data_IF_343800038199
#
_entry.id   IF_343800038199
#
_cell.length_a   1.000
_cell.length_b   1.000
_cell.length_c   1.000
_cell.angle_alpha   90.00
_cell.angle_beta   90.00
_cell.angle_gamma   90.00
#
_symmetry.space_group_name_H-M   'P 1'
#
loop_
_entity.id
_entity.type
_entity.pdbx_description
1 polymer ?
#
# COMPACT_ATOMS: atom_id res chain seq x y z
N UNK A 1 -3.21 -23.84 15.27
CA UNK A 1 -4.46 -23.48 16.03
C UNK A 1 -5.40 -22.83 14.70
N UNK A 2 -6.54 -23.19 14.24
CA UNK A 2 -7.59 -23.23 13.27
C UNK A 2 -7.74 -21.50 13.23
N UNK A 3 -7.93 -20.48 12.91
CA UNK A 3 -7.85 -19.00 13.35
C UNK A 3 -9.87 -19.89 13.39
N UNK A 4 -10.52 -18.14 13.79
CA UNK A 4 -12.02 -18.74 13.74
C UNK A 4 -12.61 -17.69 12.80
N UNK A 5 -13.75 -18.46 11.94
CA UNK A 5 -14.41 -17.55 10.91
C UNK A 5 -15.47 -16.58 11.54
N UNK A 6 -14.74 -15.15 11.74
CA UNK A 6 -15.39 -14.42 12.28
C UNK A 6 -17.20 -14.20 11.15
N UNK A 7 -18.33 -14.51 11.66
CA UNK A 7 -19.49 -14.39 10.64
C UNK A 7 -19.89 -12.59 10.25
N UNK A 8 -20.25 -12.41 9.58
CA UNK A 8 -20.45 -11.27 8.85
C UNK A 8 -22.07 -10.44 9.74
N UNK A 9 -21.43 -9.11 10.44
CA UNK A 9 -22.42 -8.14 11.65
C UNK A 9 -23.60 -8.06 10.23
N UNK A 10 -24.73 -7.99 10.78
CA UNK A 10 -26.05 -7.82 10.46
C UNK A 10 -26.38 -6.17 10.21
N UNK A 11 -26.73 -5.99 9.37
CA UNK A 11 -26.74 -4.26 8.65
C UNK A 11 -27.44 -3.23 9.66
N UNK A 12 -27.61 -2.14 9.46
CA UNK A 12 -28.07 -1.04 10.35
C UNK A 12 -27.84 0.56 9.62
N UNK A 13 -28.94 0.70 9.15
CA UNK A 13 -29.67 1.87 8.35
C UNK A 13 -29.74 3.31 8.90
N UNK A 14 -28.82 4.46 8.09
CA UNK A 14 -29.30 5.41 8.05
C UNK A 14 -28.11 7.03 8.01
N UNK A 15 -28.52 7.72 7.21
CA UNK A 15 -28.63 9.11 6.75
C UNK A 15 -27.11 9.77 6.28
N UNK A 16 -27.99 10.54 5.47
CA UNK A 16 -27.19 11.76 4.93
C UNK A 16 -25.77 12.15 4.51
N UNK A 17 -25.40 13.24 3.99
CA UNK A 17 -24.44 13.37 2.90
C UNK A 17 -23.64 14.78 2.26
N UNK A 18 -22.58 14.98 2.63
CA UNK A 18 -21.82 16.31 1.70
C UNK A 18 -20.58 15.76 1.51
N UNK A 19 -19.82 16.14 0.20
CA UNK A 19 -19.62 17.26 -0.74
C UNK A 19 -18.90 18.03 -1.36
N UNK A 20 -17.88 17.46 -2.37
CA UNK A 20 -17.02 18.20 -3.31
C UNK A 20 -16.29 17.75 -4.04
N UNK A 21 -16.04 18.22 -5.50
CA UNK A 21 -15.00 17.64 -6.57
C UNK A 21 -14.03 18.49 -6.48
N UNK A 22 -12.85 17.93 -7.50
CA UNK A 22 -12.69 17.27 -8.49
C UNK A 22 -11.36 16.71 -8.63
N UNK A 23 -11.21 16.25 -9.75
CA UNK A 23 -9.82 15.83 -10.55
C UNK A 23 -9.65 13.87 -11.19
N UNK A 24 -9.94 14.51 -12.42
CA UNK A 24 -9.71 13.62 -13.78
C UNK A 24 -10.35 11.98 -14.15
N UNK A 25 -10.75 11.62 -14.97
CA UNK A 25 -11.85 10.45 -14.76
C UNK A 25 -10.51 8.89 -16.05
N UNK A 26 -11.48 8.06 -16.29
CA UNK A 26 -10.93 6.72 -16.67
C UNK A 26 -10.12 5.89 -15.97
N UNK A 27 -10.42 4.66 -16.00
CA UNK A 27 -11.37 3.60 -16.59
C UNK A 27 -12.28 3.02 -15.21
N UNK A 28 -13.63 2.56 -15.60
CA UNK A 28 -14.81 1.71 -14.81
C UNK A 28 -15.84 2.46 -14.00
N UNK A 29 -17.04 2.32 -14.50
CA UNK A 29 -17.76 3.36 -14.37
C UNK A 29 -18.19 3.98 -12.85
N UNK A 30 -18.03 5.50 -13.00
CA UNK A 30 -17.90 6.46 -12.00
C UNK A 30 -19.33 5.90 -10.98
N UNK A 31 -19.55 4.97 -9.85
CA UNK A 31 -20.41 5.15 -8.94
C UNK A 31 -20.24 6.04 -8.16
N UNK A 32 -21.15 7.26 -8.51
CA UNK A 32 -20.89 8.52 -7.30
C UNK A 32 -22.33 8.19 -6.85
N UNK A 33 -22.77 8.38 -5.60
CA UNK A 33 -21.81 8.46 -4.65
C UNK A 33 -21.40 6.80 -4.24
N UNK A 34 -19.63 6.84 -4.25
CA UNK A 34 -19.79 5.74 -3.83
C UNK A 34 -20.07 4.44 -2.82
N UNK A 35 -20.35 3.37 -2.74
CA UNK A 35 -20.92 2.81 -1.90
C UNK A 35 -20.01 2.84 -0.77
N UNK A 36 -20.77 2.58 0.59
CA UNK A 36 -20.59 3.17 1.55
C UNK A 36 -19.08 2.25 2.16
N UNK A 37 -19.18 1.27 2.10
CA UNK A 37 -18.19 0.27 2.72
C UNK A 37 -16.55 0.38 1.75
N UNK A 38 -16.65 1.80 0.80
CA UNK A 38 -15.18 1.82 0.30
C UNK A 38 -14.95 2.78 1.24
N UNK A 39 -15.43 3.64 2.10
CA UNK A 39 -14.70 4.47 2.98
C UNK A 39 -14.52 3.43 4.16
N UNK A 40 -14.83 2.80 4.73
CA UNK A 40 -15.12 1.83 5.91
C UNK A 40 -13.71 0.67 5.69
N UNK A 41 -13.16 0.54 4.34
CA UNK A 41 -12.06 -0.20 3.71
C UNK A 41 -11.31 0.25 4.00
N UNK A 42 -11.40 1.97 3.20
CA UNK A 42 -10.31 3.03 2.96
C UNK A 42 -9.63 3.10 4.71
N UNK A 43 -10.89 3.39 5.63
CA UNK A 43 -10.20 3.57 6.99
C UNK A 43 -9.39 2.18 7.70
N UNK A 44 -9.67 1.05 7.45
CA UNK A 44 -9.40 -0.16 7.96
C UNK A 44 -7.76 -0.13 7.21
N UNK A 45 -7.42 0.05 5.98
CA UNK A 45 -6.64 0.34 5.03
C UNK A 45 -5.84 0.88 5.76
N UNK A 46 -5.81 2.42 6.14
CA UNK A 46 -5.17 3.25 6.43
C UNK A 46 -4.37 2.79 8.27
N UNK A 47 -5.51 2.73 9.05
CA UNK A 47 -5.02 2.01 10.46
C UNK A 47 -3.51 1.31 10.22
N UNK A 48 -4.12 0.23 9.48
CA UNK A 48 -3.47 -1.17 9.11
C UNK A 48 -2.17 -0.94 8.44
N UNK A 49 -1.93 0.03 7.48
CA UNK A 49 -0.97 0.63 6.98
C UNK A 49 0.29 1.58 7.50
N UNK A 50 -0.51 2.29 8.58
CA UNK A 50 0.15 2.94 9.58
C UNK A 50 0.88 2.40 10.44
N UNK A 51 0.76 1.17 10.72
CA UNK A 51 1.14 -0.05 11.76
C UNK A 51 2.29 -0.71 10.96
N UNK A 52 1.95 -1.37 9.82
CA UNK A 52 2.95 -1.74 8.52
C UNK A 52 4.54 -0.59 8.36
N UNK A 53 3.76 0.36 8.58
CA UNK A 53 4.71 1.79 8.27
C UNK A 53 5.49 2.35 9.76
N UNK A 54 5.13 1.65 10.51
CA UNK A 54 5.88 2.05 11.79
C UNK A 54 7.08 0.91 11.93
N UNK A 55 6.44 -0.49 11.66
CA UNK A 55 7.11 -1.75 12.05
C UNK A 55 8.31 -1.72 10.34
N UNK A 56 8.06 -1.09 9.65
CA UNK A 56 8.96 -0.53 8.03
C UNK A 56 10.28 0.02 8.81
N UNK A 57 9.52 1.55 9.52
CA UNK A 57 10.73 2.88 10.05
C UNK A 57 11.65 1.79 10.72
N UNK A 58 10.94 1.10 11.80
CA UNK A 58 11.73 0.45 13.10
C UNK A 58 13.34 0.03 12.23
N UNK A 59 12.67 -1.22 11.28
CA UNK A 59 13.39 -2.08 10.19
C UNK A 59 14.45 -1.40 9.75
N UNK A 60 14.17 -0.39 9.00
CA UNK A 60 15.11 0.66 8.30
C UNK A 60 15.97 1.19 9.16
N UNK A 61 15.67 1.74 10.18
CA UNK A 61 16.45 2.16 11.62
C UNK A 61 17.34 1.14 11.65
N UNK A 62 17.85 -0.14 12.03
CA UNK A 62 18.90 -1.15 11.87
C UNK A 62 19.20 -1.51 10.64
N UNK A 63 18.95 -0.70 9.38
CA UNK A 63 18.95 -1.15 8.18
C UNK A 63 20.78 -1.99 7.95
N UNK A 64 21.07 -2.77 7.46
CA UNK A 64 22.23 -2.88 7.11
C UNK A 64 22.73 -3.03 5.62
N UNK A 65 24.08 -2.46 5.08
CA UNK A 65 24.09 -2.40 3.71
C UNK A 65 23.99 -4.38 3.18
N UNK A 66 22.88 -4.45 1.78
CA UNK A 66 22.63 -5.39 1.12
C UNK A 66 23.62 -5.26 -0.64
N UNK A 67 23.74 -6.50 -0.92
CA UNK A 67 24.22 -6.81 -2.26
C UNK A 67 23.03 -7.43 -3.12
N UNK A 68 22.53 -6.63 -3.99
CA UNK A 68 21.57 -7.51 -4.76
C UNK A 68 22.16 -7.64 -6.34
N UNK A 69 21.95 -9.50 -6.52
CA UNK A 69 22.67 -9.66 -7.27
C UNK A 69 21.38 -9.78 -8.84
N UNK A 70 21.62 -9.34 -9.96
CA UNK A 70 20.85 -8.92 -11.39
C UNK A 70 21.26 -10.62 -11.93
N UNK A 71 20.24 -10.65 -12.99
CA UNK A 71 20.14 -12.03 -13.72
C UNK A 71 21.52 -12.00 -14.66
N UNK A 72 22.30 -10.55 -14.98
CA UNK A 72 22.59 -10.51 -15.82
C UNK A 72 24.52 -10.12 -15.06
N UNK A 73 24.50 -10.98 -14.01
CA UNK A 73 25.70 -11.02 -13.26
C UNK A 73 26.15 -9.79 -12.20
N UNK A 74 25.36 -8.56 -12.79
CA UNK A 74 25.76 -7.53 -12.07
C UNK A 74 24.93 -7.40 -10.22
N UNK A 75 26.05 -6.81 -9.44
CA UNK A 75 25.66 -6.67 -8.59
C UNK A 75 25.51 -4.80 -8.16
N UNK A 76 24.72 -4.60 -7.45
CA UNK A 76 24.17 -3.38 -6.70
C UNK A 76 24.02 -3.94 -5.46
N UNK A 77 24.39 -2.17 -4.68
CA UNK A 77 24.18 -1.76 -3.81
C UNK A 77 22.87 -1.32 -3.42
N UNK A 78 22.59 -2.03 -1.71
CA UNK A 78 21.25 -1.63 -1.51
C UNK A 78 21.41 -1.44 0.04
N UNK A 79 20.29 -1.32 1.00
CA UNK A 79 20.49 -1.06 1.91
C UNK A 79 18.86 -2.34 2.89
N UNK A 80 18.94 -3.06 3.05
CA UNK A 80 17.70 -4.17 4.03
C UNK A 80 17.16 -3.07 4.57
N UNK A 81 15.40 -2.96 3.81
CA UNK A 81 14.19 -2.61 4.26
C UNK A 81 14.24 -1.31 3.68
N UNK A 82 14.88 -0.49 3.12
CA UNK A 82 14.97 0.58 2.55
C UNK A 82 15.00 0.84 1.22
N UNK A 83 15.88 -0.05 0.48
CA UNK A 83 15.87 -0.20 -1.05
C UNK A 83 14.93 -1.13 -1.23
N UNK A 84 13.97 -0.74 -2.58
CA UNK A 84 12.93 -1.05 -3.28
C UNK A 84 13.65 -1.48 -4.51
N UNK A 85 12.61 -2.71 -5.31
CA UNK A 85 13.13 -3.20 -6.61
C UNK A 85 12.50 -1.94 -7.54
N UNK A 86 11.53 -1.04 -7.18
CA UNK A 86 11.36 -0.08 -8.31
C UNK A 86 12.42 1.46 -8.17
N UNK A 87 13.35 1.10 -7.29
CA UNK A 87 14.22 2.32 -7.04
C UNK A 87 15.54 1.49 -7.94
N UNK A 88 15.93 0.52 -7.86
CA UNK A 88 17.07 -0.63 -8.59
C UNK A 88 16.74 -0.44 -10.23
N UNK A 89 15.01 -0.64 -10.66
CA UNK A 89 14.67 -0.59 -11.99
C UNK A 89 14.66 1.15 -12.57
N UNK A 90 14.34 2.15 -11.69
CA UNK A 90 15.24 3.23 -12.12
C UNK A 90 16.63 3.81 -12.53
N UNK A 91 17.24 3.11 -11.98
CA UNK A 91 18.59 2.99 -11.55
C UNK A 91 19.19 2.13 -12.89
N UNK A 92 18.87 1.43 -13.13
CA UNK A 92 19.19 0.47 -14.21
C UNK A 92 18.47 1.16 -15.55
N UNK A 93 17.50 1.46 -15.48
CA UNK A 93 17.01 2.69 -16.91
C UNK A 93 17.76 3.53 -16.84
N UNK A 94 18.55 4.53 -16.20
CA UNK A 94 18.98 6.08 -16.10
C UNK A 94 20.45 5.60 -16.31
N UNK A 95 21.32 4.82 -15.83
CA UNK A 95 22.36 4.21 -16.66
C UNK A 95 22.75 3.80 -17.98
N UNK A 96 21.72 3.93 -18.40
CA UNK A 96 21.37 3.56 -19.91
C UNK A 96 21.32 4.79 -21.33
#
# INVERSE_FOLDING_TARGET
>A
APVPTAAPPAGSAGGAAAGGDAGREAAGGQLNPWPGYVADRLSLYEQLKRESDALLAKKAADSKPITVELPDGQKVAGKAWVTTPYQLACDIRDRR
#
